data_IF_232352565330
#
_entry.id   IF_232352565330
#
_cell.length_a   1.000
_cell.length_b   1.000
_cell.length_c   1.000
_cell.angle_alpha   90.00
_cell.angle_beta   90.00
_cell.angle_gamma   90.00
#
_symmetry.space_group_name_H-M   'P 1'
#
loop_
_entity.id
_entity.type
_entity.pdbx_description
1 polymer ?
#
# COMPACT_ATOMS: atom_id res chain seq x y z
N UNK A 1 -9.18 2.99 -18.57
CA UNK A 1 -9.26 1.68 -18.76
C UNK A 1 -11.14 1.02 -18.92
N UNK A 2 -11.56 1.40 -17.14
CA UNK A 2 -12.58 0.35 -17.32
C UNK A 2 -14.00 1.14 -18.36
N UNK A 3 -14.28 2.25 -18.58
CA UNK A 3 -14.88 3.16 -19.50
C UNK A 3 -14.93 2.53 -20.95
N UNK A 4 -13.33 2.18 -21.81
CA UNK A 4 -13.23 1.82 -22.60
C UNK A 4 -13.86 0.29 -22.72
N UNK A 5 -14.17 -0.73 -21.88
CA UNK A 5 -14.46 -2.17 -21.53
C UNK A 5 -15.64 -1.53 -21.79
N UNK A 6 -16.61 -0.73 -21.42
CA UNK A 6 -18.09 -0.49 -21.26
C UNK A 6 -18.40 -0.53 -22.81
N UNK A 7 -17.96 0.27 -23.21
CA UNK A 7 -18.11 1.08 -24.76
C UNK A 7 -18.00 -0.49 -25.71
N UNK A 8 -16.84 -1.39 -25.45
CA UNK A 8 -16.67 -2.54 -26.45
C UNK A 8 -17.43 -3.56 -25.71
N UNK A 9 -18.48 -3.86 -24.76
CA UNK A 9 -18.94 -4.51 -24.28
C UNK A 9 -20.39 -3.96 -24.85
N UNK A 10 -20.54 -2.92 -24.99
CA UNK A 10 -22.00 -2.24 -25.50
C UNK A 10 -22.11 -2.42 -26.66
N UNK A 11 -20.97 -2.61 -27.21
CA UNK A 11 -20.53 -2.68 -28.98
C UNK A 11 -20.46 -3.93 -29.11
N UNK A 12 -20.73 -5.48 -28.16
CA UNK A 12 -20.55 -6.68 -28.98
C UNK A 12 -19.30 -7.47 -29.07
N UNK A 13 -18.05 -6.45 -28.72
CA UNK A 13 -16.98 -6.71 -28.89
C UNK A 13 -16.17 -7.53 -27.93
N UNK A 14 -17.06 -7.42 -26.69
CA UNK A 14 -16.45 -8.53 -25.41
C UNK A 14 -17.79 -8.90 -24.76
N UNK A 15 -18.16 -10.21 -24.31
CA UNK A 15 -19.19 -10.18 -23.74
C UNK A 15 -19.86 -10.16 -22.35
N UNK A 16 -20.67 -9.37 -22.05
CA UNK A 16 -21.37 -8.68 -20.89
C UNK A 16 -20.92 -8.92 -19.70
N UNK A 17 -21.37 -10.77 -19.88
CA UNK A 17 -21.89 -11.41 -18.75
C UNK A 17 -20.83 -11.73 -17.89
N UNK A 18 -19.27 -11.61 -18.55
CA UNK A 18 -17.89 -11.94 -17.93
C UNK A 18 -17.96 -10.61 -17.33
N UNK A 19 -18.69 -9.65 -17.09
CA UNK A 19 -17.92 -8.37 -16.90
C UNK A 19 -18.37 -8.17 -15.28
N UNK A 20 -19.12 -9.00 -14.99
CA UNK A 20 -19.85 -9.41 -13.64
C UNK A 20 -19.15 -9.60 -13.02
N UNK A 21 -18.04 -10.73 -13.42
CA UNK A 21 -17.03 -11.70 -12.48
C UNK A 21 -15.33 -10.60 -11.83
N UNK A 22 -15.28 -9.44 -12.99
CA UNK A 22 -14.27 -8.76 -13.36
C UNK A 22 -14.61 -7.47 -12.49
N UNK A 23 -13.12 -6.79 -11.70
CA UNK A 23 -12.96 -5.30 -11.62
C UNK A 23 -11.86 -4.51 -12.13
N UNK A 24 -12.44 -3.78 -12.40
CA UNK A 24 -11.13 -3.21 -13.89
C UNK A 24 -10.22 -1.96 -13.20
N UNK A 25 -8.89 -2.09 -12.98
CA UNK A 25 -8.03 -0.29 -12.41
C UNK A 25 -7.15 -0.24 -13.36
N UNK A 26 -7.15 0.76 -13.74
CA UNK A 26 -6.35 1.64 -14.61
C UNK A 26 -6.69 2.62 -15.59
N UNK A 27 -5.67 3.43 -15.96
CA UNK A 27 -5.92 4.30 -16.90
C UNK A 27 -5.87 3.77 -18.27
N UNK A 28 -6.30 4.84 -19.30
CA UNK A 28 -6.17 4.11 -20.65
C UNK A 28 -5.42 5.33 -21.51
N UNK A 29 -4.59 5.18 -22.37
CA UNK A 29 -3.50 5.90 -22.52
C UNK A 29 -4.45 5.46 -24.41
N UNK A 30 -4.04 7.03 -25.08
CA UNK A 30 -4.61 7.22 -26.60
C UNK A 30 -3.66 5.93 -27.74
N UNK A 31 -2.73 5.73 -26.85
CA UNK A 31 -1.58 4.61 -27.55
C UNK A 31 -2.40 3.22 -27.45
N UNK A 32 -3.45 2.67 -26.32
CA UNK A 32 -3.45 1.42 -25.88
C UNK A 32 -3.06 1.23 -24.85
N UNK A 33 -2.27 1.64 -24.28
CA UNK A 33 -1.13 1.42 -23.18
C UNK A 33 -2.03 1.55 -21.95
N UNK A 34 -1.67 0.44 -20.90
CA UNK A 34 -2.77 0.90 -19.57
C UNK A 34 -1.23 1.31 -18.61
N UNK A 35 -1.71 2.34 -18.12
CA UNK A 35 -1.07 3.10 -16.92
C UNK A 35 -1.42 3.15 -15.53
N UNK A 36 -0.64 2.55 -14.70
CA UNK A 36 -0.93 2.37 -13.61
C UNK A 36 -1.95 3.65 -12.22
N UNK A 37 -2.32 3.53 -11.43
CA UNK A 37 -2.76 4.52 -10.29
C UNK A 37 -2.91 4.03 -9.19
N UNK A 38 -3.27 5.14 -8.16
CA UNK A 38 -3.45 4.77 -6.74
C UNK A 38 -4.14 4.04 -6.75
N UNK A 39 -4.18 3.38 -5.15
CA UNK A 39 -5.26 3.00 -4.42
C UNK A 39 -4.99 1.26 -5.08
N UNK A 40 -3.84 0.59 -4.96
CA UNK A 40 -4.22 -0.75 -5.94
C UNK A 40 -4.91 -1.67 -4.50
N UNK A 41 -3.90 -1.46 -3.77
CA UNK A 41 -4.25 -2.37 -2.49
C UNK A 41 -5.81 -2.78 -1.90
N UNK A 42 -6.65 -1.19 -1.58
CA UNK A 42 -8.12 -1.28 -0.84
C UNK A 42 -8.62 -1.81 -2.15
N UNK A 43 -8.45 -1.21 -4.00
CA UNK A 43 -9.42 -1.99 -4.96
C UNK A 43 -9.04 -3.36 -4.89
N UNK A 44 -8.17 -4.08 -4.78
CA UNK A 44 -7.59 -5.34 -4.76
C UNK A 44 -8.54 -6.18 -3.92
N UNK A 45 -8.14 -5.66 -2.17
CA UNK A 45 -9.19 -6.44 -1.11
C UNK A 45 -10.55 -5.85 -1.36
N UNK A 46 -10.95 -4.61 -1.96
CA UNK A 46 -12.69 -4.52 -2.19
C UNK A 46 -12.87 -5.78 -3.35
N UNK A 47 -12.56 -6.05 -3.88
CA UNK A 47 -12.67 -7.04 -5.10
C UNK A 47 -12.64 -8.14 -4.60
N UNK A 48 -11.99 -8.31 -3.71
CA UNK A 48 -11.69 -9.73 -2.79
C UNK A 48 -12.95 -10.37 -2.37
N UNK A 49 -13.15 -9.35 -1.25
CA UNK A 49 -15.02 -8.83 -0.50
C UNK A 49 -15.87 -8.78 -1.33
N UNK A 50 -15.69 -8.70 -2.78
CA UNK A 50 -16.95 -8.37 -3.92
C UNK A 50 -17.01 -9.83 -4.29
N UNK A 51 -16.10 -10.97 -4.46
CA UNK A 51 -16.00 -12.23 -4.97
C UNK A 51 -15.32 -12.04 -6.27
N UNK A 52 -14.92 -10.97 -6.89
CA UNK A 52 -14.62 -10.61 -8.33
C UNK A 52 -12.97 -10.61 -8.26
N UNK A 53 -12.45 -11.05 -9.34
CA UNK A 53 -11.25 -10.90 -9.98
C UNK A 53 -11.04 -9.75 -10.60
N UNK A 54 -10.12 -9.06 -10.32
CA UNK A 54 -9.44 -8.13 -11.22
C UNK A 54 -8.11 -8.03 -11.89
N UNK A 55 -8.55 -6.89 -13.25
CA UNK A 55 -7.48 -6.88 -14.21
C UNK A 55 -6.74 -5.60 -13.88
N UNK A 56 -5.89 -5.69 -13.86
CA UNK A 56 -5.34 -3.91 -13.38
C UNK A 56 -3.94 -3.68 -14.34
N UNK A 57 -3.44 -2.54 -14.25
CA UNK A 57 -2.30 -2.25 -15.21
C UNK A 57 -1.14 -2.72 -14.72
N UNK A 58 -0.23 -3.19 -15.68
CA UNK A 58 1.34 -4.24 -15.21
C UNK A 58 2.23 -3.10 -14.39
N UNK A 59 2.12 -1.53 -14.03
CA UNK A 59 2.80 -0.97 -13.10
C UNK A 59 1.81 -1.68 -11.79
N UNK A 60 1.02 -1.42 -11.59
CA UNK A 60 0.59 -1.39 -10.68
C UNK A 60 0.71 -3.84 -9.72
N UNK A 61 1.02 -4.49 -10.61
CA UNK A 61 0.78 -5.76 -10.18
C UNK A 61 1.89 -5.72 -9.09
N UNK A 62 2.87 -5.01 -8.78
CA UNK A 62 3.86 -5.37 -7.84
C UNK A 62 3.11 -4.92 -6.25
N UNK A 63 2.39 -4.14 -6.42
CA UNK A 63 1.33 -3.73 -5.34
C UNK A 63 0.06 -5.19 -5.00
N UNK A 64 -0.33 -5.20 -5.65
CA UNK A 64 -1.41 -6.64 -6.14
C UNK A 64 -0.83 -7.60 -5.45
N UNK A 65 0.37 -8.03 -5.86
CA UNK A 65 0.78 -9.25 -5.29
C UNK A 65 1.16 -9.29 -3.81
N UNK A 66 1.07 -8.51 -2.73
CA UNK A 66 0.86 -8.19 -1.71
C UNK A 66 -0.50 -8.94 -0.91
N UNK A 67 -1.53 -8.73 -2.00
CA UNK A 67 -2.81 -8.87 -1.19
C UNK A 67 -3.01 -11.04 -1.62
N UNK A 68 -2.50 -11.29 -0.80
CA UNK A 68 -2.45 -12.98 -1.36
C UNK A 68 -3.61 -13.93 -1.35
N UNK A 69 -4.45 -13.47 -0.94
CA UNK A 69 -5.62 -14.17 -1.09
C UNK A 69 -7.11 -13.67 -2.35
N UNK A 70 -6.59 -12.47 -3.16
CA UNK A 70 -7.34 -11.85 -3.74
C UNK A 70 -7.08 -12.98 -5.69
N UNK A 71 -7.41 -13.16 -6.41
CA UNK A 71 -7.32 -13.56 -7.80
C UNK A 71 -6.97 -12.45 -8.54
N UNK A 72 -5.49 -11.61 -8.63
CA UNK A 72 -5.60 -10.15 -9.51
C UNK A 72 -4.50 -11.07 -10.90
N UNK A 73 -4.79 -10.51 -11.97
CA UNK A 73 -4.43 -10.08 -13.28
C UNK A 73 -3.70 -8.84 -13.18
N UNK A 74 -2.59 -8.70 -14.31
CA UNK A 74 -2.31 -7.27 -14.76
C UNK A 74 -2.11 -7.32 -16.40
N UNK A 75 -2.14 -6.45 -17.25
CA UNK A 75 -2.14 -6.02 -18.26
C UNK A 75 -1.29 -5.24 -18.98
N UNK A 76 -0.52 -4.66 -20.26
CA UNK A 76 -0.05 -3.36 -20.38
C UNK A 76 -0.46 -2.92 -21.07
N UNK A 77 -1.43 -3.58 -22.07
CA UNK A 77 -2.42 -2.97 -22.85
C UNK A 77 -4.08 -3.36 -23.10
N UNK A 78 -5.03 -2.59 -23.41
CA UNK A 78 -6.20 -2.62 -23.75
C UNK A 78 -6.21 -3.88 -24.42
N UNK A 79 -5.92 -4.27 -25.59
CA UNK A 79 -5.53 -5.09 -26.30
C UNK A 79 -5.26 -6.54 -25.57
N UNK A 80 -4.55 -6.66 -25.07
CA UNK A 80 -4.27 -7.96 -23.74
C UNK A 80 -5.26 -8.06 -22.91
N UNK A 81 -6.09 -7.36 -22.48
CA UNK A 81 -7.18 -7.55 -21.51
C UNK A 81 -8.62 -7.97 -22.34
N UNK A 82 -8.76 -7.36 -23.46
CA UNK A 82 -9.63 -8.07 -24.74
C UNK A 82 -9.44 -9.33 -24.94
N UNK A 83 -8.09 -9.49 -25.44
CA UNK A 83 -8.25 -11.07 -25.54
C UNK A 83 -8.31 -11.60 -24.89
N UNK A 84 -7.93 -11.84 -23.88
CA UNK A 84 -8.08 -12.89 -22.33
C UNK A 84 -9.75 -12.51 -22.19
N UNK A 85 -10.36 -11.32 -22.39
CA UNK A 85 -12.10 -11.48 -22.17
C UNK A 85 -12.91 -12.61 -22.98
N UNK A 86 -12.15 -12.17 -24.51
CA UNK A 86 -12.64 -12.92 -25.60
C UNK A 86 -12.22 -14.57 -25.33
N UNK A 87 -11.44 -15.37 -24.70
CA UNK A 87 -10.85 -16.38 -24.47
C UNK A 87 -9.63 -16.80 -25.13
N UNK A 88 -8.93 -16.28 -25.69
CA UNK A 88 -7.69 -16.02 -26.83
C UNK A 88 -6.72 -16.32 -26.23
N UNK A 89 -6.26 -15.45 -25.50
CA UNK A 89 -4.89 -15.11 -24.71
C UNK A 89 -5.31 -15.47 -22.59
N UNK A 90 -3.98 -15.51 -21.97
CA UNK A 90 -4.22 -15.90 -20.47
C UNK A 90 -3.29 -14.67 -19.90
N UNK A 91 -3.77 -13.50 -18.89
CA UNK A 91 -3.20 -12.96 -17.96
C UNK A 91 -2.57 -13.14 -17.37
N UNK A 92 -0.98 -12.52 -17.03
CA UNK A 92 -0.06 -13.41 -15.83
C UNK A 92 -0.80 -13.03 -14.63
N UNK A 93 -0.30 -13.52 -13.43
CA UNK A 93 -0.98 -13.24 -12.34
C UNK A 93 -0.52 -12.68 -11.08
N UNK A 94 -0.65 -11.62 -10.80
CA UNK A 94 0.27 -10.89 -9.72
C UNK A 94 0.44 -11.57 -8.76
N UNK A 95 -0.19 -12.72 -7.86
CA UNK A 95 0.49 -13.40 -7.12
C UNK A 95 1.65 -14.27 -7.42
N UNK A 96 2.31 -14.26 -8.64
CA UNK A 96 3.43 -14.61 -8.94
C UNK A 96 4.72 -14.07 -8.78
N UNK A 97 4.50 -12.70 -8.66
CA UNK A 97 5.80 -11.81 -9.00
C UNK A 97 6.07 -11.85 -7.28
N UNK A 98 5.49 -11.76 -6.41
CA UNK A 98 6.03 -11.65 -4.98
C UNK A 98 6.42 -13.18 -4.29
N UNK A 99 6.85 -14.43 -5.35
CA UNK A 99 7.53 -15.52 -4.77
C UNK A 99 9.03 -15.44 -5.28
N UNK A 100 9.24 -14.17 -5.98
CA UNK A 100 10.47 -13.64 -6.19
C UNK A 100 11.43 -12.35 -5.26
N UNK A 101 10.32 -11.94 -4.39
CA UNK A 101 11.29 -10.08 -4.49
C UNK A 101 11.33 -10.34 -3.14
N UNK A 102 12.63 -10.63 -2.68
CA UNK A 102 13.50 -9.64 -1.31
C UNK A 102 13.86 -10.16 -0.29
N UNK A 103 14.85 -10.74 0.08
CA UNK A 103 15.71 -10.76 1.30
C UNK A 103 15.06 -9.15 2.11
N UNK A 104 13.99 -9.36 3.04
CA UNK A 104 14.01 -8.19 3.73
C UNK A 104 15.45 -8.14 4.31
N UNK A 105 15.91 -6.99 4.11
CA UNK A 105 17.32 -6.42 4.72
C UNK A 105 17.10 -5.21 5.92
N UNK A 106 17.54 -5.95 6.88
CA UNK A 106 17.48 -5.48 8.72
C UNK A 106 18.21 -3.83 8.43
N UNK A 107 17.26 -3.06 7.87
CA UNK A 107 18.02 -1.45 7.77
C UNK A 107 18.44 -1.17 9.50
N UNK A 108 19.38 -0.44 9.56
CA UNK A 108 19.96 0.08 10.74
C UNK A 108 18.87 0.17 11.76
N UNK A 109 19.01 -0.59 12.84
CA UNK A 109 17.97 -0.56 13.99
C UNK A 109 18.78 0.81 14.56
N UNK A 110 18.03 1.60 15.16
CA UNK A 110 18.65 2.77 15.77
C UNK A 110 18.77 2.04 17.65
N UNK A 111 19.37 2.48 18.06
CA UNK A 111 19.36 1.36 19.32
C UNK A 111 18.85 2.82 20.67
N UNK A 112 18.71 2.90 21.52
CA UNK A 112 18.06 3.41 22.90
C UNK A 112 19.55 3.68 23.34
N UNK A 113 21.05 2.56 22.87
CA UNK A 113 21.77 3.19 23.95
C UNK A 113 22.61 4.55 23.15
N UNK A 114 22.23 4.93 22.01
CA UNK A 114 22.64 6.42 21.58
C UNK A 114 22.30 7.10 22.78
N UNK A 115 21.00 7.14 23.04
CA UNK A 115 20.81 8.44 23.74
C UNK A 115 21.09 8.12 25.11
N UNK A 116 21.99 9.63 25.09
CA UNK A 116 22.78 9.73 26.75
C UNK A 116 21.27 10.35 27.58
N UNK A 117 21.39 9.63 28.94
CA UNK A 117 20.72 10.27 30.26
C UNK A 117 19.45 9.52 29.91
N UNK A 118 18.13 10.46 30.73
CA UNK A 118 16.59 9.96 30.09
C UNK A 118 16.02 9.03 30.35
N UNK A 119 16.32 8.34 31.23
CA UNK A 119 16.32 7.20 31.57
C UNK A 119 14.44 7.38 31.94
N UNK A 120 13.51 8.01 32.76
CA UNK A 120 12.47 7.89 32.65
C UNK A 120 11.64 7.73 31.40
N UNK A 121 12.41 8.88 30.46
CA UNK A 121 11.57 8.60 28.82
C UNK A 121 11.94 7.23 28.45
N UNK A 122 13.34 6.88 28.01
CA UNK A 122 13.47 5.50 27.56
C UNK A 122 12.74 4.04 28.30
N UNK A 123 12.44 4.52 29.74
CA UNK A 123 11.64 3.07 30.13
C UNK A 123 10.37 3.56 29.86
N UNK A 124 9.40 4.58 30.16
CA UNK A 124 8.32 5.00 29.37
C UNK A 124 8.19 4.61 27.62
N UNK A 125 9.05 4.99 27.56
CA UNK A 125 8.92 4.35 25.52
C UNK A 125 9.46 2.67 25.27
N UNK A 126 9.71 2.17 26.17
CA UNK A 126 9.74 0.80 26.13
C UNK A 126 8.14 0.04 26.83
N UNK A 127 7.92 0.56 27.69
CA UNK A 127 6.48 0.37 28.18
C UNK A 127 5.88 0.46 26.93
N UNK A 128 5.49 1.60 26.89
CA UNK A 128 4.32 2.01 25.79
C UNK A 128 4.39 1.75 24.26
N UNK A 129 5.84 0.93 24.15
CA UNK A 129 6.40 -0.16 22.87
C UNK A 129 5.56 -1.25 22.85
N UNK A 130 5.85 -2.14 24.26
CA UNK A 130 5.26 -3.33 24.71
C UNK A 130 3.61 -3.50 24.94
N UNK A 131 3.38 -2.51 25.71
CA UNK A 131 1.96 -2.52 25.91
C UNK A 131 0.77 -1.95 24.66
N UNK A 132 1.76 -1.38 23.43
CA UNK A 132 1.11 -0.53 22.36
C UNK A 132 0.18 0.42 22.82
N UNK A 133 1.01 1.35 23.59
CA UNK A 133 0.14 2.46 24.40
C UNK A 133 0.77 3.91 23.28
N UNK A 134 -0.30 4.49 23.37
CA UNK A 134 0.40 6.06 22.84
C UNK A 134 0.98 6.68 23.57
N UNK A 135 1.91 7.82 23.04
CA UNK A 135 2.80 8.40 24.08
C UNK A 135 3.15 9.52 23.46
N UNK A 136 2.86 10.85 24.03
CA UNK A 136 3.01 12.05 23.93
C UNK A 136 4.37 12.78 25.14
N UNK A 137 5.82 12.88 23.94
CA UNK A 137 6.62 13.89 24.42
C UNK A 137 6.24 15.50 24.55
N UNK A 138 6.44 15.81 25.83
CA UNK A 138 6.03 17.42 26.39
C UNK A 138 7.57 17.92 26.59
N UNK A 139 7.53 18.99 26.38
CA UNK A 139 9.36 19.97 27.04
C UNK A 139 9.94 21.05 26.29
N UNK A 140 10.98 21.50 26.90
CA UNK A 140 11.79 22.59 25.93
C UNK A 140 12.35 21.72 24.41
N UNK A 141 12.68 22.79 23.50
CA UNK A 141 13.47 22.31 22.43
C UNK A 141 14.79 21.62 22.66
N UNK A 142 15.69 20.55 21.99
CA UNK A 142 16.48 20.32 21.89
C UNK A 142 16.88 18.87 23.31
N UNK A 143 15.59 19.00 23.79
CA UNK A 143 15.72 17.44 24.95
C UNK A 143 15.83 16.05 24.64
N UNK A 144 16.18 16.02 23.34
CA UNK A 144 15.79 14.42 22.41
C UNK A 144 14.44 13.86 22.14
N UNK A 145 13.68 14.72 22.34
CA UNK A 145 11.77 14.28 21.81
C UNK A 145 12.01 13.23 20.86
N UNK A 146 12.39 14.26 19.42
CA UNK A 146 12.60 13.48 18.47
C UNK A 146 13.50 12.39 18.47
N UNK A 147 14.69 12.21 18.95
CA UNK A 147 15.57 11.24 18.87
C UNK A 147 14.87 10.10 19.52
N UNK A 148 14.19 9.78 20.79
CA UNK A 148 13.69 9.08 21.46
C UNK A 148 11.85 8.21 20.01
N UNK A 149 11.24 9.24 19.86
CA UNK A 149 10.24 9.33 19.22
C UNK A 149 10.60 8.56 18.19
N UNK A 150 11.59 8.53 17.46
CA UNK A 150 12.08 7.77 16.11
C UNK A 150 12.26 6.35 16.33
N UNK A 151 12.87 5.95 17.56
CA UNK A 151 13.72 4.57 18.37
C UNK A 151 12.06 3.98 18.58
N UNK A 152 11.06 4.89 18.61
CA UNK A 152 10.06 3.62 18.94
C UNK A 152 9.64 2.93 17.98
N UNK A 153 9.47 3.39 16.47
CA UNK A 153 9.48 2.38 15.41
C UNK A 153 10.12 1.07 15.59
N UNK A 154 11.16 0.95 15.68
CA UNK A 154 12.47 -0.02 15.63
C UNK A 154 12.37 -0.52 17.05
N UNK A 155 11.66 -0.31 17.50
CA UNK A 155 11.28 -1.21 19.19
C UNK A 155 10.27 -1.90 19.13
N UNK A 156 9.27 -1.82 18.54
CA UNK A 156 8.21 -2.05 17.99
C UNK A 156 8.18 -3.56 17.75
N UNK A 157 7.69 -4.79 17.86
CA UNK A 157 7.44 -6.39 16.88
C UNK A 157 7.26 -5.75 15.64
N UNK A 158 7.98 -7.02 14.62
CA UNK A 158 7.87 -7.00 13.43
C UNK A 158 6.14 -6.75 12.89
N UNK A 159 6.07 -5.89 11.73
CA UNK A 159 4.13 -6.50 11.56
C UNK A 159 3.50 -7.74 11.23
N UNK A 160 2.41 -7.93 11.37
CA UNK A 160 1.76 -8.82 10.87
C UNK A 160 1.29 -8.51 9.58
N UNK A 161 1.11 -9.97 8.76
CA UNK A 161 0.79 -9.54 7.15
C UNK A 161 -0.03 -8.59 7.51
N UNK A 162 -0.98 -8.81 7.99
CA UNK A 162 -2.51 -7.65 8.48
C UNK A 162 -2.22 -6.23 8.57
N UNK A 163 -1.31 -5.62 9.41
CA UNK A 163 -0.86 -4.64 9.83
C UNK A 163 -0.37 -4.05 8.62
N UNK A 164 0.64 -4.53 7.87
CA UNK A 164 1.73 -4.00 7.09
C UNK A 164 0.77 -4.39 5.79
N UNK A 165 -0.04 -5.25 5.40
CA UNK A 165 -1.14 -4.70 4.11
C UNK A 165 -2.31 -3.69 4.73
N UNK A 166 -2.91 -3.15 5.64
CA UNK A 166 -3.19 -1.92 6.24
C UNK A 166 -2.42 -0.66 5.91
N UNK A 167 -1.21 -0.81 6.59
CA UNK A 167 -0.13 0.42 6.57
C UNK A 167 0.25 0.55 4.42
N UNK A 168 0.37 -0.45 3.99
CA UNK A 168 0.91 -0.17 2.59
C UNK A 168 -0.56 0.06 1.73
N UNK A 169 -1.75 -0.14 2.77
CA UNK A 169 -3.43 0.34 1.89
C UNK A 169 -3.47 1.56 1.65
N UNK A 170 -3.00 2.59 3.18
CA UNK A 170 -2.56 3.73 3.11
C UNK A 170 -1.93 4.27 2.33
N UNK A 171 -0.78 3.44 2.15
CA UNK A 171 0.29 4.44 1.50
C UNK A 171 0.40 4.24 -0.19
N UNK A 172 -0.73 3.11 -0.36
CA UNK A 172 -1.02 3.41 -1.97
C UNK A 172 -1.48 4.18 -2.82
N UNK A 173 -2.54 4.84 -1.67
CA UNK A 173 -3.35 6.01 -2.16
C UNK A 173 -2.65 7.45 -2.41
N UNK A 174 -1.51 7.63 -1.39
CA UNK A 174 -0.50 8.39 -1.60
C UNK A 174 0.36 8.69 -2.60
N UNK A 175 1.08 7.43 -2.60
CA UNK A 175 2.59 7.03 -3.46
C UNK A 175 1.83 5.88 -4.81
N UNK A 176 2.84 6.27 -5.70
CA UNK A 176 2.79 5.60 -6.79
C UNK A 176 3.54 4.36 -6.83
N UNK A 177 4.53 4.32 -5.96
CA UNK A 177 5.28 2.82 -5.63
C UNK A 177 6.02 2.35 -4.10
N UNK A 178 5.03 1.27 -4.27
CA UNK A 178 5.48 1.10 -2.51
C UNK A 178 6.84 0.22 -2.41
N UNK A 179 7.59 0.34 -1.64
CA UNK A 179 8.91 0.05 -1.55
C UNK A 179 8.74 -1.85 -0.82
N UNK A 180 8.84 -2.42 -1.70
CA UNK A 180 8.88 -4.07 -1.09
C UNK A 180 9.48 -4.52 -0.49
N UNK A 181 10.86 -3.69 -0.01
CA UNK A 181 11.85 -3.40 0.87
C UNK A 181 11.57 -3.28 2.20
N UNK A 182 10.52 -2.41 2.52
CA UNK A 182 10.50 -2.00 4.13
C UNK A 182 8.86 -1.94 4.25
N UNK A 183 8.28 -2.88 3.04
CA UNK A 183 6.11 -2.73 3.72
C UNK A 183 6.34 -3.01 4.83
N UNK A 184 6.84 -4.13 5.85
CA UNK A 184 6.46 -4.67 7.03
C UNK A 184 7.15 -3.87 7.81
N UNK A 185 7.80 -2.70 8.08
CA UNK A 185 8.31 -1.50 8.82
C UNK A 185 7.36 -0.58 9.08
N UNK A 186 7.10 -0.88 10.50
CA UNK A 186 6.38 0.03 11.15
C UNK A 186 6.92 1.16 11.10
N UNK A 187 5.75 2.31 10.34
CA UNK A 187 5.80 3.08 9.61
C UNK A 187 6.26 4.76 10.75
N UNK A 188 7.21 5.38 10.43
CA UNK A 188 7.22 6.45 11.21
C UNK A 188 7.04 7.84 10.22
N UNK A 189 6.20 9.32 11.00
CA UNK A 189 5.95 10.61 10.25
C UNK A 189 7.01 11.21 10.84
N UNK A 190 8.00 12.27 10.20
CA UNK A 190 8.45 13.56 10.64
C UNK A 190 7.59 14.77 10.46
N UNK A 191 6.69 15.11 10.11
CA UNK A 191 6.10 16.17 9.83
C UNK A 191 6.91 17.50 9.90
N UNK A 192 7.15 18.48 8.64
CA UNK A 192 7.95 19.40 8.40
C UNK A 192 7.31 20.29 9.28
N UNK A 193 8.08 21.21 10.00
CA UNK A 193 8.10 22.35 11.06
C UNK A 193 6.92 23.42 10.07
N UNK A 194 6.36 23.64 8.77
CA UNK A 194 5.54 24.04 8.38
C UNK A 194 4.37 23.37 7.45
N UNK A 195 4.14 22.18 8.52
CA UNK A 195 3.27 21.91 8.23
C UNK A 195 1.50 22.16 9.33
N UNK A 196 0.09 22.33 8.48
CA UNK A 196 -0.72 23.17 9.25
C UNK A 196 -1.09 21.41 10.22
N UNK A 197 -1.83 22.24 10.83
CA UNK A 197 -2.90 21.24 12.38
C UNK A 197 -3.29 20.17 11.78
N UNK A 198 -3.96 20.72 10.64
CA UNK A 198 -5.21 19.97 9.66
C UNK A 198 -3.79 19.12 8.92
N UNK A 199 -2.89 19.28 8.66
CA UNK A 199 -2.15 18.27 8.05
C UNK A 199 -1.90 17.41 8.91
N UNK A 200 -1.98 17.59 9.97
CA UNK A 200 -0.76 16.63 11.50
C UNK A 200 -1.96 16.14 12.15
N UNK A 201 -3.55 16.52 12.21
CA UNK A 201 -4.62 15.14 12.92
C UNK A 201 -5.21 14.63 11.54
N UNK A 202 -5.04 14.85 10.27
CA UNK A 202 -5.29 14.21 8.97
C UNK A 202 -6.84 14.95 8.91
N UNK A 203 -6.78 15.63 7.86
CA UNK A 203 -8.19 16.06 7.02
C UNK A 203 -9.55 15.26 7.33
N UNK A 204 -9.86 14.82 8.57
CA UNK A 204 -11.39 14.27 8.01
C UNK A 204 -12.26 15.59 7.89
N UNK A 205 -12.93 15.28 6.60
CA UNK A 205 -13.74 16.19 5.87
C UNK A 205 -14.95 16.60 7.14
N UNK A 206 -14.92 18.01 7.73
CA UNK A 206 -15.82 18.57 8.26
C UNK A 206 -17.29 18.96 6.73
N UNK A 207 -18.12 18.05 7.20
CA UNK A 207 -19.18 18.59 7.12
C UNK A 207 -20.39 18.81 8.28
#
# INVERSE_FOLDING_TARGET
MPIAIGILAASGQIDSDLLTQFEFLGELALTGHLRGVHGTIPAVISADKAKRQMILAKQNANEASLVSNATTYFAGSLLEVVNMLNKRDKLPICQHISQHSAEIRPLVSRDLTDIIGQQHAKRALMIAAAGQHNLLFLGPPGTGKTMLASRLADLLPEMTDEEAIETASVTSLVQNELNFQNWKQRPFRSPHHSASMVALVGGGCEN
#
